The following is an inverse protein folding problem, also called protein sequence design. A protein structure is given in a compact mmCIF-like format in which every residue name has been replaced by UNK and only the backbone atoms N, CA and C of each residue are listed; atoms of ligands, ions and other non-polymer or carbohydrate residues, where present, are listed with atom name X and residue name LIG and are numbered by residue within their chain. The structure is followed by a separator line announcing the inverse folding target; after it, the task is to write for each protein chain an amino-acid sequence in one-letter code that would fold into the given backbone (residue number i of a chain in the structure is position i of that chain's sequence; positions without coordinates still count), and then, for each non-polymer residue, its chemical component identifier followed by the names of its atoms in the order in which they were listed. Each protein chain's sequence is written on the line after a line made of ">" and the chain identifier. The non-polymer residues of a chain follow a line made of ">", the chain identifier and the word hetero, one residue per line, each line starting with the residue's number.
data_IF_967205441632
#
_entry.id   IF_967205441632
#
_cell.length_a   1.000
_cell.length_b   1.000
_cell.length_c   1.000
_cell.angle_alpha   90.00
_cell.angle_beta   90.00
_cell.angle_gamma   90.00
#
_symmetry.space_group_name_H-M   'P 1'
#
loop_
_entity.id
_entity.type
_entity.pdbx_description
1 polymer ?
#
# COMPACT_ATOMS: atom_id res chain seq x y z
N UNK A 1 -12.52 -17.71 -26.78
CA UNK A 1 -12.89 -16.87 -25.63
C UNK A 1 -11.78 -17.05 -24.60
N UNK A 2 -11.50 -18.28 -24.24
CA UNK A 2 -10.12 -18.56 -23.51
C UNK A 2 -9.08 -17.00 -23.53
N UNK A 3 -8.82 -17.43 -24.94
CA UNK A 3 -7.24 -16.61 -25.25
C UNK A 3 -7.01 -15.01 -25.65
N UNK A 4 -8.41 -14.73 -25.44
CA UNK A 4 -8.12 -13.46 -25.20
C UNK A 4 -8.58 -12.56 -24.24
N UNK A 5 -9.40 -13.48 -22.99
CA UNK A 5 -9.48 -13.07 -21.67
C UNK A 5 -7.40 -13.16 -21.11
N UNK A 6 -7.10 -14.71 -21.47
CA UNK A 6 -5.67 -14.38 -21.11
C UNK A 6 -4.53 -13.40 -21.79
N UNK A 7 -4.64 -13.07 -22.84
CA UNK A 7 -4.02 -12.03 -23.55
C UNK A 7 -4.51 -10.33 -23.00
N UNK A 8 -5.93 -10.10 -22.30
CA UNK A 8 -6.00 -9.17 -21.81
C UNK A 8 -5.48 -8.84 -20.15
N UNK A 9 -5.39 -9.98 -19.63
CA UNK A 9 -4.46 -10.45 -18.33
C UNK A 9 -3.03 -9.67 -18.66
N UNK A 10 -2.69 -10.57 -19.30
CA UNK A 10 -0.60 -10.86 -19.56
C UNK A 10 -0.81 -9.01 -20.53
N UNK A 11 -1.40 -8.47 -20.98
CA UNK A 11 -1.52 -6.98 -21.49
C UNK A 11 -1.89 -6.26 -20.03
N UNK A 12 -2.40 -6.37 -19.18
CA UNK A 12 -3.03 -5.99 -17.88
C UNK A 12 -1.53 -6.01 -16.75
N UNK A 13 -1.16 -7.17 -17.06
CA UNK A 13 0.44 -7.61 -15.67
C UNK A 13 1.83 -7.06 -16.57
N UNK A 14 1.33 -6.88 -17.81
CA UNK A 14 2.69 -6.39 -18.49
C UNK A 14 2.82 -4.68 -18.10
N UNK A 15 1.65 -4.44 -18.09
CA UNK A 15 1.69 -2.49 -18.45
C UNK A 15 1.52 -2.38 -16.18
N UNK A 16 1.19 -3.51 -15.66
CA UNK A 16 1.31 -3.00 -14.17
C UNK A 16 2.84 -3.70 -14.44
N UNK A 17 3.31 -4.05 -14.50
CA UNK A 17 4.94 -4.48 -14.54
C UNK A 17 5.73 -3.66 -14.98
N UNK A 18 5.39 -2.56 -16.32
CA UNK A 18 6.02 -1.76 -16.40
C UNK A 18 5.60 0.02 -15.67
N UNK A 19 4.28 -0.11 -15.46
CA UNK A 19 4.29 0.79 -13.79
C UNK A 19 5.07 0.49 -12.59
N UNK A 20 5.36 -0.84 -12.30
CA UNK A 20 6.17 -0.80 -11.31
C UNK A 20 7.67 -0.59 -11.42
N UNK A 21 8.21 -0.74 -12.76
CA UNK A 21 9.77 -0.28 -13.07
C UNK A 21 10.08 1.31 -12.98
N UNK A 22 8.93 1.98 -12.51
CA UNK A 22 9.30 3.46 -13.06
C UNK A 22 9.95 4.19 -11.26
N UNK A 23 9.74 3.48 -10.33
CA UNK A 23 10.28 3.64 -8.71
C UNK A 23 10.81 2.50 -8.49
N UNK A 24 12.36 2.82 -7.99
CA UNK A 24 13.12 2.43 -6.99
C UNK A 24 12.54 1.62 -5.66
N UNK A 25 12.91 0.25 -5.53
CA UNK A 25 12.85 -0.48 -4.13
C UNK A 25 13.24 0.56 -3.13
N UNK A 26 14.14 1.19 -3.20
CA UNK A 26 14.49 2.09 -2.15
C UNK A 26 13.59 2.98 -2.00
N UNK A 27 12.96 3.68 -2.81
CA UNK A 27 11.89 5.00 -2.79
C UNK A 27 10.54 4.17 -2.45
N UNK A 28 9.94 3.51 -2.85
CA UNK A 28 9.31 2.41 -2.06
C UNK A 28 8.92 2.02 -0.96
N UNK A 29 10.26 1.48 -0.17
CA UNK A 29 10.65 0.95 1.01
C UNK A 29 10.83 2.38 2.14
N UNK A 30 11.30 3.69 2.05
CA UNK A 30 11.59 4.61 2.36
C UNK A 30 10.15 5.30 2.61
N UNK A 31 8.82 5.06 1.66
CA UNK A 31 7.60 5.56 1.47
C UNK A 31 6.64 5.01 2.53
N UNK A 32 6.70 3.53 3.05
CA UNK A 32 6.46 2.76 3.83
C UNK A 32 6.64 3.10 5.19
N UNK A 33 8.04 3.13 5.36
CA UNK A 33 8.83 3.13 6.84
C UNK A 33 7.87 4.57 6.54
N UNK A 34 8.26 5.92 6.36
CA UNK A 34 7.25 7.30 6.77
C UNK A 34 5.76 6.73 6.84
N UNK A 35 5.48 6.39 6.11
CA UNK A 35 3.96 5.77 6.07
C UNK A 35 3.24 4.85 7.62
N UNK A 36 4.50 4.15 8.02
CA UNK A 36 4.26 3.24 9.60
C UNK A 36 4.44 4.51 10.42
N UNK A 37 5.43 5.40 10.20
CA UNK A 37 5.61 6.41 11.43
C UNK A 37 4.57 7.57 11.94
N UNK A 38 4.10 7.60 10.82
CA UNK A 38 3.24 8.45 10.49
C UNK A 38 1.33 8.13 11.29
N UNK A 39 1.39 6.96 10.91
CA UNK A 39 0.21 5.91 11.20
C UNK A 39 0.33 6.10 13.00
N UNK A 40 1.79 5.22 13.19
CA UNK A 40 1.86 5.28 14.74
C UNK A 40 1.88 7.25 15.62
N UNK A 41 2.20 7.96 15.16
CA UNK A 41 2.19 9.22 15.40
C UNK A 41 0.41 9.84 15.13
N UNK A 42 -0.45 9.41 14.29
CA UNK A 42 -1.53 9.78 14.58
C UNK A 42 -2.44 9.24 15.22
N UNK A 43 -2.28 7.63 15.54
CA UNK A 43 -2.82 6.50 16.59
C UNK A 43 -2.00 6.68 17.86
N UNK A 44 -1.13 7.27 18.35
CA UNK A 44 -0.26 7.12 19.65
C UNK A 44 0.09 5.86 20.03
N UNK A 45 0.47 5.39 19.22
CA UNK A 45 0.80 4.39 19.13
C UNK A 45 2.40 3.81 18.77
N UNK A 46 3.09 3.11 19.26
CA UNK A 46 4.51 2.64 18.50
C UNK A 46 4.44 2.13 17.46
N UNK A 47 5.59 2.47 16.58
CA UNK A 47 6.12 1.84 15.58
C UNK A 47 5.76 0.37 14.77
N UNK A 48 6.21 -0.11 16.09
CA UNK A 48 5.96 -1.92 15.83
C UNK A 48 4.76 -2.36 15.94
N UNK A 49 4.07 -1.70 16.93
CA UNK A 49 2.29 -1.78 16.55
C UNK A 49 1.62 -1.38 15.79
N UNK A 50 2.19 -0.39 15.22
CA UNK A 50 1.67 0.41 14.06
C UNK A 50 2.15 -0.99 12.48
N UNK A 51 2.80 -1.37 12.41
CA UNK A 51 3.58 -2.31 11.36
C UNK A 51 2.70 -3.67 11.74
N UNK A 52 2.79 -3.90 13.01
CA UNK A 52 2.33 -5.15 13.04
C UNK A 52 0.19 -5.06 12.58
N UNK A 53 0.03 -4.09 12.75
CA UNK A 53 -1.32 -4.10 12.46
C UNK A 53 -1.53 -3.90 10.75
N UNK A 54 -0.84 -2.92 10.41
CA UNK A 54 -0.77 -2.74 9.13
C UNK A 54 -0.50 -3.67 8.06
N UNK A 55 0.76 -4.54 8.57
CA UNK A 55 0.89 -6.38 7.99
C UNK A 55 0.08 -6.64 7.84
N UNK A 56 -0.59 -7.18 9.09
CA UNK A 56 -1.60 -7.80 9.24
C UNK A 56 -2.63 -8.07 8.77
N UNK A 57 -3.40 -6.85 8.48
CA UNK A 57 -4.15 -6.75 7.48
C UNK A 57 -3.92 -6.30 6.09
N UNK A 58 -2.63 -6.48 6.08
CA UNK A 58 -2.11 -6.70 4.44
C UNK A 58 -2.12 -5.11 3.70
N UNK A 59 -2.33 -3.64 4.79
CA UNK A 59 -2.16 -2.44 4.57
C UNK A 59 -0.28 -2.72 3.80
N UNK A 60 0.36 -2.46 4.51
CA UNK A 60 1.63 -2.62 3.91
C UNK A 60 1.67 -3.66 2.53
N UNK A 61 1.00 -4.30 1.92
CA UNK A 61 1.35 -4.91 0.35
C UNK A 61 0.32 -3.81 -0.59
N UNK A 62 -1.07 -3.44 0.51
CA UNK A 62 -1.38 -2.00 -0.63
C UNK A 62 -0.08 -0.92 -0.71
N UNK A 63 0.24 -0.55 0.06
CA UNK A 63 0.98 0.69 -0.06
C UNK A 63 2.75 0.10 -0.80
N UNK A 64 2.40 -1.07 -1.08
CA UNK A 64 3.31 -1.64 -2.26
C UNK A 64 3.09 -1.40 -3.64
N UNK A 65 1.86 -1.64 -3.93
CA UNK A 65 1.41 -2.36 -4.87
C UNK A 65 0.67 -0.42 -5.73
N UNK A 66 -0.08 -0.20 -4.90
CA UNK A 66 -0.56 1.27 -5.50
C UNK A 66 0.91 2.64 -4.79
N UNK A 67 2.14 2.13 -4.93
CA UNK A 67 2.94 3.41 -4.74
C UNK A 67 3.18 4.65 -5.24
N UNK A 68 2.69 4.20 -6.78
CA UNK A 68 2.65 5.28 -7.93
C UNK A 68 1.58 6.33 -7.02
N UNK A 69 0.21 6.12 -7.04
CA UNK A 69 -1.03 6.79 -7.10
C UNK A 69 -0.74 7.53 -5.23
N UNK A 70 -0.37 6.49 -4.05
CA UNK A 70 0.18 6.90 -2.83
C UNK A 70 0.43 7.82 -2.43
N UNK A 71 1.66 7.92 -3.01
CA UNK A 71 2.81 8.96 -2.87
C UNK A 71 2.59 10.68 -3.41
N UNK A 72 1.48 10.54 -3.83
CA UNK A 72 0.98 12.17 -4.44
C UNK A 72 0.33 12.20 -3.39
N UNK A 73 -0.15 11.64 -2.48
CA UNK A 73 -1.52 12.27 -1.90
C UNK A 73 -0.89 12.96 -0.34
N UNK A 74 -1.20 12.94 0.33
CA UNK A 74 -0.92 13.78 2.00
C UNK A 74 -0.90 12.44 2.87
N UNK A 75 0.39 12.32 3.83
CA UNK A 75 0.20 11.36 4.72
C UNK A 75 -1.43 11.35 5.82
N UNK A 76 -1.83 12.48 5.98
CA UNK A 76 -2.99 12.43 6.63
C UNK A 76 -3.98 11.47 5.83
N UNK A 77 -4.56 11.58 4.71
CA UNK A 77 -5.36 11.08 3.96
C UNK A 77 -4.99 9.96 3.59
N UNK A 78 -3.57 9.42 3.55
CA UNK A 78 -3.09 8.15 3.42
C UNK A 78 -3.27 7.22 4.83
N UNK A 79 -3.09 7.51 5.78
CA UNK A 79 -3.24 7.17 7.26
C UNK A 79 -4.72 6.55 7.38
N UNK A 80 -5.93 8.12 7.19
CA UNK A 80 -6.82 7.27 7.41
C UNK A 80 -7.50 6.07 6.34
N UNK A 81 -7.06 6.66 4.95
CA UNK A 81 -7.34 5.10 3.98
C UNK A 81 -6.58 3.68 4.63
N UNK A 82 -5.78 3.88 5.08
CA UNK A 82 -5.09 2.88 5.32
C UNK A 82 -5.92 2.11 6.41
N UNK A 83 -6.29 3.03 7.86
CA UNK A 83 -6.95 2.58 9.45
C UNK A 83 -8.31 2.02 8.40
N UNK A 84 -8.88 3.03 7.64
CA UNK A 84 -10.32 2.42 6.81
C UNK A 84 -10.20 1.18 5.81
N UNK A 85 -8.99 0.94 5.18
CA UNK A 85 -8.87 -0.70 4.60
C UNK A 85 -8.60 -1.69 5.77
N UNK A 86 -8.03 -0.97 6.53
CA UNK A 86 -7.75 -2.12 8.20
C UNK A 86 -9.21 -2.31 8.38
N UNK A 87 -9.94 -1.30 8.67
CA UNK A 87 -10.98 -2.04 9.18
C UNK A 87 -12.08 -2.88 8.55
N UNK A 88 -12.14 -2.41 7.36
CA UNK A 88 -12.92 -3.58 6.17
C UNK A 88 -12.28 -4.65 6.43
N UNK A 89 -11.10 -5.50 7.12
CA UNK A 89 -10.58 -6.12 6.55
C UNK A 89 -10.79 -6.71 8.08
N UNK A 90 -11.29 -6.55 9.32
CA UNK A 90 -11.20 -6.73 10.95
C UNK A 90 -10.55 -6.49 11.34
N UNK A 91 -9.99 -5.06 11.34
CA UNK A 91 -9.00 -4.53 12.07
C UNK A 91 -9.70 -3.48 13.26
N UNK A 92 -9.35 -3.51 14.06
CA UNK A 92 -9.78 -2.38 15.52
C UNK A 92 -8.60 -1.75 16.00
N UNK A 93 -8.88 -0.73 15.72
CA UNK A 93 -7.78 0.69 16.41
C UNK A 93 -8.22 1.42 17.02
#
# INVERSE_FOLDING_TARGET
>A
MYFIFELTKKIVDLHIKFITTMFSIKEISEYIVALIAAFAKHYSITEAEAYSYLNRYGAIKVAHDFYDVMHTQTFDDMVQSMASYCSRKGGTL
#
